data_IF_061204138551
#
_entry.id   IF_061204138551
#
_cell.length_a   1.000
_cell.length_b   1.000
_cell.length_c   1.000
_cell.angle_alpha   90.00
_cell.angle_beta   90.00
_cell.angle_gamma   90.00
#
_symmetry.space_group_name_H-M   'P 1'
#
loop_
_entity.id
_entity.type
_entity.pdbx_description
1 polymer ?
#
# COMPACT_ATOMS: atom_id res chain seq x y z
N UNK A 1 9.81 -23.41 18.78
CA UNK A 1 9.69 -23.44 17.08
C UNK A 1 9.70 -24.66 16.24
N UNK A 2 10.80 -25.62 16.43
CA UNK A 2 10.45 -26.65 15.74
C UNK A 2 9.24 -27.62 15.91
N UNK A 3 8.46 -27.78 17.41
CA UNK A 3 7.32 -28.28 17.03
C UNK A 3 6.35 -27.40 16.28
N UNK A 4 6.07 -25.87 16.16
CA UNK A 4 5.33 -25.32 15.83
C UNK A 4 5.87 -25.77 14.23
N UNK A 5 6.41 -25.95 13.45
CA UNK A 5 7.64 -25.82 12.15
C UNK A 5 6.49 -27.43 12.02
N UNK A 6 6.99 -28.27 12.30
CA UNK A 6 6.29 -29.81 12.36
C UNK A 6 4.72 -30.00 11.81
N UNK A 7 4.47 -29.60 12.85
CA UNK A 7 2.48 -28.97 13.22
C UNK A 7 1.96 -28.39 11.64
N UNK A 8 2.92 -27.72 11.54
CA UNK A 8 2.68 -26.80 9.99
C UNK A 8 2.75 -27.39 8.68
N UNK A 9 3.99 -27.90 8.97
CA UNK A 9 4.76 -29.15 7.74
C UNK A 9 3.38 -30.34 7.40
N UNK A 10 3.14 -30.56 8.40
CA UNK A 10 2.14 -31.90 8.58
C UNK A 10 0.39 -31.64 7.99
N UNK A 11 0.13 -30.24 8.32
CA UNK A 11 -0.99 -29.35 8.04
C UNK A 11 -1.13 -29.30 6.58
N UNK A 12 -0.31 -28.57 5.98
CA UNK A 12 0.00 -28.36 4.61
C UNK A 12 0.57 -29.04 3.45
N UNK A 13 0.32 -30.51 4.69
CA UNK A 13 1.71 -31.70 3.95
C UNK A 13 2.58 -31.52 2.92
N UNK A 14 3.49 -30.99 3.29
CA UNK A 14 5.01 -30.97 2.83
C UNK A 14 4.97 -29.97 1.59
N UNK A 15 3.86 -29.19 1.36
CA UNK A 15 4.18 -27.85 0.49
C UNK A 15 4.65 -27.19 1.06
N UNK A 16 5.17 -26.34 1.95
CA UNK A 16 5.47 -25.52 2.99
C UNK A 16 7.37 -24.77 2.17
N UNK A 17 7.05 -24.12 1.01
CA UNK A 17 8.64 -23.44 0.66
C UNK A 17 8.29 -22.25 0.00
N UNK A 18 8.77 -21.53 0.70
CA UNK A 18 9.51 -20.91 1.74
C UNK A 18 8.60 -20.46 2.73
N UNK A 19 8.84 -20.77 4.11
CA UNK A 19 8.27 -19.94 4.74
C UNK A 19 8.74 -18.18 5.54
N UNK A 20 8.21 -17.69 6.34
CA UNK A 20 8.93 -16.74 6.35
C UNK A 20 8.04 -16.08 7.97
N UNK A 21 8.94 -15.70 8.84
CA UNK A 21 8.99 -15.85 10.48
C UNK A 21 8.64 -13.92 10.75
N UNK A 22 7.49 -13.50 10.82
CA UNK A 22 7.97 -11.96 11.25
C UNK A 22 7.57 -11.75 12.50
N UNK A 23 7.79 -10.62 13.05
CA UNK A 23 6.97 -10.06 14.47
C UNK A 23 5.60 -9.96 14.24
N UNK A 24 4.71 -10.71 15.48
CA UNK A 24 3.50 -10.71 15.02
C UNK A 24 3.05 -9.02 15.45
N UNK A 25 2.25 -8.42 15.18
CA UNK A 25 1.37 -7.55 15.12
C UNK A 25 0.12 -7.66 15.66
N UNK A 26 -0.24 -6.74 17.13
CA UNK A 26 -1.66 -6.57 17.47
C UNK A 26 -2.62 -6.17 16.40
N UNK A 27 -4.06 -6.97 16.81
CA UNK A 27 -5.10 -6.56 15.85
C UNK A 27 -5.07 -4.25 15.83
N UNK A 28 -5.62 -4.19 14.87
CA UNK A 28 -5.78 -3.05 14.25
C UNK A 28 -7.05 -2.48 13.73
N UNK A 29 -6.77 -1.46 13.33
CA UNK A 29 -7.21 -0.90 11.56
C UNK A 29 -6.23 -1.38 10.51
N UNK A 30 -6.84 -2.44 9.55
CA UNK A 30 -6.44 -2.81 8.30
C UNK A 30 -6.59 -1.53 7.04
N UNK A 31 -5.50 -1.39 6.65
CA UNK A 31 -5.59 -0.30 5.45
C UNK A 31 -4.65 -0.31 4.42
N UNK A 32 -4.85 0.13 3.07
CA UNK A 32 -4.24 -0.21 2.25
C UNK A 32 -4.09 0.40 1.02
N UNK A 33 -2.94 1.15 0.77
CA UNK A 33 -2.34 1.84 -0.22
C UNK A 33 -1.67 1.29 -1.58
N UNK A 34 -2.34 1.76 -2.89
CA UNK A 34 -1.82 1.17 -3.47
C UNK A 34 -1.30 2.14 -4.83
N UNK A 35 0.17 2.30 -5.00
CA UNK A 35 0.04 3.20 -6.41
C UNK A 35 0.70 2.61 -7.40
N UNK A 36 0.09 3.17 -8.34
CA UNK A 36 0.28 2.12 -9.75
C UNK A 36 0.64 3.01 -11.25
N UNK A 37 1.42 3.18 -11.87
CA UNK A 37 2.18 3.64 -13.01
C UNK A 37 1.95 2.94 -14.25
N UNK A 38 0.51 3.59 -14.84
CA UNK A 38 0.22 3.20 -15.83
C UNK A 38 1.20 3.15 -17.21
N UNK A 39 0.63 2.07 -18.07
CA UNK A 39 1.71 2.04 -19.66
C UNK A 39 1.35 3.81 -20.29
N UNK A 40 0.75 4.37 -20.17
CA UNK A 40 0.72 6.12 -20.99
C UNK A 40 1.77 7.04 -19.87
N UNK A 41 2.36 6.65 -18.89
CA UNK A 41 2.95 7.41 -17.99
C UNK A 41 2.00 7.88 -17.21
N UNK A 42 1.05 7.85 -16.72
CA UNK A 42 0.47 8.34 -15.80
C UNK A 42 0.26 7.24 -14.79
N UNK A 43 0.30 8.00 -13.46
CA UNK A 43 0.13 6.93 -12.03
C UNK A 43 -1.13 7.54 -11.19
N UNK A 44 -1.27 6.52 -10.73
CA UNK A 44 -2.73 6.45 -9.94
C UNK A 44 -2.41 6.15 -8.61
N UNK A 45 -3.00 6.18 -7.41
CA UNK A 45 -2.76 5.98 -6.24
C UNK A 45 -4.34 5.92 -5.22
N UNK A 46 -4.41 4.49 -4.66
CA UNK A 46 -5.67 3.53 -4.05
C UNK A 46 -5.08 3.98 -2.81
N UNK A 47 -6.20 4.55 -1.72
CA UNK A 47 -6.28 4.34 -0.54
C UNK A 47 -7.50 3.84 -0.05
N UNK A 48 -7.94 2.74 0.65
CA UNK A 48 -8.89 2.23 1.36
C UNK A 48 -8.64 1.08 2.47
N UNK A 49 -9.58 0.88 3.15
CA UNK A 49 -9.33 -0.43 3.89
C UNK A 49 -8.45 -1.66 3.13
N UNK A 50 -7.87 -2.03 4.04
CA UNK A 50 -7.24 -3.34 4.18
C UNK A 50 -7.49 -4.85 4.39
N UNK A 51 -6.38 -5.69 4.42
CA UNK A 51 -6.96 -6.69 4.55
C UNK A 51 -8.26 -7.58 3.63
N UNK A 52 -9.27 -8.47 4.52
CA UNK A 52 -10.48 -9.11 4.13
C UNK A 52 -10.97 -7.89 3.41
N UNK A 53 -10.92 -6.88 3.72
CA UNK A 53 -12.28 -5.64 3.56
C UNK A 53 -12.05 -4.80 2.15
N UNK A 54 -10.47 -5.00 1.53
CA UNK A 54 -9.74 -4.66 0.32
C UNK A 54 -10.34 -5.51 -0.55
N UNK A 55 -11.06 -6.91 -0.58
CA UNK A 55 -11.85 -7.56 -1.73
C UNK A 55 -13.34 -6.33 -2.12
N UNK A 56 -13.91 -5.69 -1.03
CA UNK A 56 -15.02 -4.74 -1.52
C UNK A 56 -14.64 -3.78 -2.58
N UNK A 57 -13.48 -3.63 -2.73
CA UNK A 57 -13.23 -2.48 -4.43
C UNK A 57 -13.62 -1.34 -3.54
N UNK A 58 -13.72 -0.95 -2.33
CA UNK A 58 -13.81 0.64 -2.23
C UNK A 58 -12.69 1.06 -2.01
N UNK A 59 -11.74 2.22 -2.51
CA UNK A 59 -11.46 2.88 -2.44
C UNK A 59 -11.16 4.29 -3.15
N UNK A 60 -10.68 5.36 -2.11
CA UNK A 60 -10.40 6.56 -2.71
C UNK A 60 -9.31 6.87 -3.61
N UNK A 61 -9.32 7.18 -4.91
CA UNK A 61 -8.76 7.38 -6.32
C UNK A 61 -7.93 8.68 -5.58
N UNK A 62 -6.54 9.03 -5.92
CA UNK A 62 -5.78 9.88 -6.91
C UNK A 62 -4.87 10.01 -7.95
N UNK A 63 -4.43 10.94 -8.27
CA UNK A 63 -3.66 10.52 -9.39
C UNK A 63 -2.00 11.96 -9.16
N UNK A 64 -1.14 11.11 -9.63
CA UNK A 64 0.85 11.99 -9.63
C UNK A 64 0.48 12.79 -10.41
N UNK A 65 1.39 13.40 -10.40
CA UNK A 65 1.95 13.80 -9.15
C UNK A 65 1.29 13.94 -7.83
N UNK A 66 1.55 13.81 -6.67
CA UNK A 66 0.58 13.88 -5.65
C UNK A 66 1.56 14.41 -4.35
N UNK A 67 0.69 15.55 -3.74
CA UNK A 67 0.94 16.82 -3.03
C UNK A 67 0.58 16.09 -1.71
N UNK A 68 1.69 16.87 -0.48
CA UNK A 68 1.60 16.68 0.99
C UNK A 68 -0.01 16.62 1.16
N UNK A 69 -0.95 17.86 0.85
CA UNK A 69 -2.30 18.14 0.64
C UNK A 69 -3.21 17.14 -0.06
N UNK A 70 -2.78 17.04 -1.00
CA UNK A 70 -3.67 15.71 -1.73
C UNK A 70 -3.90 14.78 -1.12
N UNK A 71 -2.44 14.09 -0.96
CA UNK A 71 -2.13 12.83 0.12
C UNK A 71 -3.63 12.76 1.39
N UNK A 72 -3.18 13.98 2.37
CA UNK A 72 -4.26 14.20 3.05
C UNK A 72 -5.89 14.57 3.15
N UNK A 73 -6.26 15.41 1.98
CA UNK A 73 -7.66 15.19 1.01
C UNK A 73 -8.21 13.39 0.94
N UNK A 74 -6.89 12.74 0.13
CA UNK A 74 -7.43 11.37 -0.29
C UNK A 74 -7.80 10.56 1.04
N UNK A 75 -6.65 11.11 2.11
CA UNK A 75 -7.05 10.02 3.35
C UNK A 75 -8.16 10.30 3.76
N UNK A 76 -8.68 11.47 3.93
CA UNK A 76 -9.58 12.23 4.67
C UNK A 76 -11.44 11.89 4.08
N UNK A 77 -11.00 11.86 2.57
CA UNK A 77 -12.51 11.23 1.98
C UNK A 77 -12.61 9.35 1.99
N UNK A 78 -11.71 8.76 2.04
CA UNK A 78 -11.96 7.50 2.30
C UNK A 78 -12.47 7.19 3.51
N UNK A 79 -12.39 5.95 3.28
CA UNK A 79 -13.19 5.22 4.38
C UNK A 79 -12.70 5.04 5.34
N UNK A 80 -11.28 5.17 5.27
CA UNK A 80 -10.06 5.22 6.44
C UNK A 80 -10.27 6.60 7.52
N UNK A 81 -10.88 7.66 6.48
CA UNK A 81 -10.82 9.09 7.07
C UNK A 81 -12.00 8.86 7.88
N UNK A 82 -12.70 8.17 7.94
CA UNK A 82 -14.49 7.73 9.04
C UNK A 82 -13.79 6.79 10.24
N UNK A 83 -12.92 5.90 9.80
CA UNK A 83 -12.85 4.81 10.63
C UNK A 83 -11.38 5.40 11.71
N UNK A 84 -10.08 5.92 11.24
CA UNK A 84 -9.14 6.25 12.13
C UNK A 84 -9.74 7.84 12.76
N UNK A 85 -9.79 7.68 14.00
CA UNK A 85 -9.77 8.98 14.25
C UNK A 85 -8.95 9.26 15.21
N UNK A 86 -7.96 8.67 15.59
CA UNK A 86 -6.63 9.22 16.30
C UNK A 86 -5.83 10.96 15.04
N UNK A 87 -5.73 11.61 15.64
CA UNK A 87 -5.16 12.66 14.61
C UNK A 87 -4.13 12.06 14.17
N UNK A 88 -2.79 11.46 14.92
CA UNK A 88 -1.42 10.96 14.48
C UNK A 88 -1.74 9.86 13.92
N UNK A 89 -2.59 8.96 14.08
CA UNK A 89 -2.20 8.19 13.15
C UNK A 89 -2.81 8.38 11.68
N UNK A 90 -3.94 9.26 11.42
CA UNK A 90 -4.24 9.87 10.42
C UNK A 90 -2.89 10.13 9.54
N UNK A 91 -1.84 11.07 10.69
CA UNK A 91 -0.96 12.03 9.99
C UNK A 91 0.00 10.96 9.45
N UNK A 92 0.65 9.56 9.94
CA UNK A 92 1.35 8.53 9.14
C UNK A 92 0.86 8.26 8.51
N UNK A 93 -0.24 7.78 7.95
CA UNK A 93 -0.93 7.22 6.92
C UNK A 93 -0.79 8.55 6.11
N UNK A 94 -0.84 9.66 5.96
CA UNK A 94 -0.70 10.48 4.70
C UNK A 94 0.71 10.40 4.33
N UNK A 95 1.64 10.17 5.17
CA UNK A 95 2.74 10.41 5.14
C UNK A 95 3.20 8.62 4.45
N UNK A 96 2.46 8.16 4.61
CA UNK A 96 2.68 6.84 4.16
C UNK A 96 2.55 7.00 2.46
N UNK A 97 1.25 6.93 2.28
CA UNK A 97 0.76 7.40 0.66
C UNK A 97 1.65 8.45 0.31
N UNK A 98 2.39 9.93 0.87
CA UNK A 98 2.80 11.05 -0.22
C UNK A 98 3.91 10.22 -0.42
N UNK A 99 4.67 9.08 0.75
CA UNK A 99 5.76 8.79 0.18
C UNK A 99 5.73 7.30 -0.70
N UNK A 100 4.89 6.52 -0.35
CA UNK A 100 4.71 5.67 -1.60
C UNK A 100 4.32 6.10 -3.14
N UNK A 101 3.32 7.73 -2.67
CA UNK A 101 3.72 8.24 -4.52
C UNK A 101 5.28 8.99 -4.80
N UNK A 102 5.64 9.76 -4.09
CA UNK A 102 6.90 10.39 -4.40
C UNK A 102 7.86 8.71 -4.68
N UNK A 103 7.96 7.42 -3.92
CA UNK A 103 9.14 6.42 -4.47
C UNK A 103 8.34 5.85 -6.08
N UNK A 104 7.00 6.09 -6.60
CA UNK A 104 6.76 5.20 -7.63
C UNK A 104 6.99 6.80 -8.82
N UNK A 105 6.97 8.14 -8.25
CA UNK A 105 7.33 9.52 -9.08
C UNK A 105 9.31 9.48 -9.44
N UNK A 106 9.69 8.91 -8.68
CA UNK A 106 11.44 8.94 -8.12
C UNK A 106 12.11 7.69 -9.02
N UNK A 107 11.18 6.91 -9.27
CA UNK A 107 11.88 5.70 -10.05
C UNK A 107 10.81 4.83 -10.89
N UNK A 108 11.19 5.41 -12.26
CA UNK A 108 10.61 4.87 -13.46
C UNK A 108 10.59 3.21 -13.61
N UNK A 109 11.80 2.79 -13.14
CA UNK A 109 11.25 0.99 -13.14
C UNK A 109 10.36 0.36 -12.30
N UNK A 110 9.66 1.52 -11.50
CA UNK A 110 8.32 0.78 -10.44
C UNK A 110 7.31 0.89 -10.99
N UNK A 111 6.96 0.23 -11.44
CA UNK A 111 5.18 -0.30 -11.62
C UNK A 111 3.97 -0.18 -10.91
N UNK A 112 4.40 -0.50 -9.80
CA UNK A 112 3.44 -0.71 -8.87
C UNK A 112 4.37 -0.91 -7.46
N UNK A 113 3.49 -0.34 -6.65
CA UNK A 113 3.69 -0.20 -5.15
C UNK A 113 2.42 -0.43 -4.03
N UNK A 114 2.42 -1.81 -3.34
CA UNK A 114 0.77 -1.95 -2.98
C UNK A 114 1.59 -2.24 -1.46
N UNK A 115 1.50 -1.81 -0.37
CA UNK A 115 0.89 -2.23 0.68
C UNK A 115 -0.15 -2.07 1.23
N UNK A 116 -0.32 -3.70 1.69
CA UNK A 116 -1.39 -4.34 2.51
C UNK A 116 -1.68 -5.61 2.96
N UNK A 117 -1.83 -5.73 4.19
CA UNK A 117 -2.32 -4.52 4.90
C UNK A 117 -1.54 -3.97 5.61
N UNK A 118 -0.90 -2.16 5.44
CA UNK A 118 -0.92 -1.65 6.84
C UNK A 118 -1.69 -1.93 7.78
N UNK A 119 -1.02 -2.20 9.14
CA UNK A 119 -1.97 -2.26 10.57
C UNK A 119 -1.69 -0.79 11.63
N UNK A 120 -2.67 -0.70 11.49
CA UNK A 120 -2.89 0.57 12.36
C UNK A 120 -3.20 0.57 13.41
N UNK A 121 -2.50 0.08 14.61
CA UNK A 121 -2.30 0.27 16.06
C UNK A 121 -2.62 1.28 17.09
N UNK A 122 -2.76 1.00 18.29
CA UNK A 122 -2.27 2.17 19.22
C UNK A 122 -0.67 2.59 19.14
N UNK A 123 0.26 1.84 18.81
CA UNK A 123 1.53 1.92 18.85
C UNK A 123 2.28 2.57 17.73
N UNK A 124 1.08 2.71 16.62
CA UNK A 124 1.46 2.94 15.27
C UNK A 124 1.26 2.57 13.96
N UNK A 125 1.33 2.81 13.15
CA UNK A 125 1.18 2.27 11.65
C UNK A 125 2.18 1.14 11.31
N UNK A 126 2.19 0.11 11.18
CA UNK A 126 2.84 -1.06 10.56
C UNK A 126 2.46 -1.36 9.10
N UNK A 127 3.49 -1.28 8.27
CA UNK A 127 3.26 -2.15 6.73
C UNK A 127 4.22 -3.63 7.23
N UNK A 128 2.53 -4.39 7.37
CA UNK A 128 2.68 -6.34 7.35
C UNK A 128 2.82 -6.96 5.98
N UNK A 129 2.68 -6.09 4.70
CA UNK A 129 2.95 -6.64 3.51
C UNK A 129 3.27 -5.84 2.30
N UNK A 130 3.88 -5.88 1.95
CA UNK A 130 4.24 -5.10 0.57
C UNK A 130 4.59 -5.63 -0.58
N UNK A 131 4.17 -5.25 -1.82
CA UNK A 131 4.17 -5.87 -2.85
C UNK A 131 4.64 -5.01 -3.94
N UNK A 132 6.23 -4.60 -4.63
CA UNK A 132 6.85 -3.67 -5.38
C UNK A 132 6.94 -4.88 -6.89
N UNK A 133 6.21 -4.27 -8.28
CA UNK A 133 6.48 -4.52 -9.31
C UNK A 133 7.48 -3.55 -10.24
N UNK A 134 8.14 -4.01 -10.57
CA UNK A 134 9.38 -3.55 -11.38
C UNK A 134 9.03 -4.16 -12.96
N UNK A 135 9.53 -3.02 -13.84
CA UNK A 135 9.42 -2.79 -15.42
C UNK A 135 10.24 -2.50 -15.96
N UNK A 136 10.52 -2.67 -17.47
CA UNK A 136 11.56 -1.23 -17.80
C UNK A 136 10.96 0.26 -17.94
N UNK A 137 11.72 1.02 -18.04
CA UNK A 137 11.64 2.34 -17.86
C UNK A 137 9.92 2.76 -18.64
N UNK A 138 9.37 3.52 -18.81
CA UNK A 138 8.30 3.85 -20.15
C UNK A 138 9.38 4.66 -20.95
N UNK A 139 9.38 4.77 -22.17
CA UNK A 139 9.47 6.21 -22.49
C UNK A 139 8.99 7.29 -23.30
N UNK A 140 9.33 8.20 -22.72
CA UNK A 140 8.87 9.91 -22.69
C UNK A 140 8.11 9.56 -23.40
N UNK A 141 7.01 9.13 -23.09
CA UNK A 141 5.71 10.31 -24.11
C UNK A 141 6.15 11.73 -24.40
N UNK A 142 6.32 12.20 -25.24
CA UNK A 142 6.52 13.48 -25.35
C UNK A 142 5.17 14.16 -25.56
N UNK A 143 5.15 14.89 -24.60
CA UNK A 143 3.70 16.05 -23.93
C UNK A 143 3.67 16.40 -25.56
N UNK A 144 2.39 16.56 -26.11
CA UNK A 144 2.57 17.02 -27.56
C UNK A 144 2.32 18.12 -26.89
N UNK A 145 3.05 19.66 -26.94
CA UNK A 145 2.53 20.82 -27.13
C UNK A 145 1.61 21.33 -28.20
N UNK A 146 0.38 21.55 -27.85
CA UNK A 146 -0.33 21.90 -28.76
C UNK A 146 0.37 23.62 -28.74
N UNK A 147 0.62 23.38 -30.33
CA UNK A 147 0.68 25.18 -30.85
C UNK A 147 -0.57 25.51 -30.90
#
# INVERSE_FOLDING_TARGET
MRVVWARMAEVLDGSMTPAVVQRFVDEGIDVAVRVVRHPDGAGTVEVGLGGPSSISGVFELGVLPLTLADASALVAGSAIGRVITDPLDRVRIVELVHRMAALVEQHEEIRRVAADPVLVTSAGAVVADVEVVLGDPIEDFAVRRLE
#
